data_IF_551287646296
#
_entry.id   IF_551287646296
#
_cell.length_a   1.000
_cell.length_b   1.000
_cell.length_c   1.000
_cell.angle_alpha   90.00
_cell.angle_beta   90.00
_cell.angle_gamma   90.00
#
_symmetry.space_group_name_H-M   'P 1'
#
loop_
_entity.id
_entity.type
_entity.pdbx_description
1 polymer ?
#
# COMPACT_ATOMS: atom_id res chain seq x y z
N UNK A 1 21.61 6.34 -17.03
CA UNK A 1 20.35 6.83 -17.16
C UNK A 1 20.85 8.34 -18.47
N UNK A 2 21.49 9.01 -18.23
CA UNK A 2 22.06 9.94 -18.95
C UNK A 2 21.58 9.60 -20.68
N UNK A 3 21.87 8.38 -21.05
CA UNK A 3 22.15 8.21 -22.50
C UNK A 3 21.18 7.67 -22.82
N UNK A 4 20.03 7.01 -21.96
CA UNK A 4 18.66 6.67 -22.27
C UNK A 4 17.37 6.93 -21.70
N UNK A 5 17.16 8.48 -22.60
CA UNK A 5 15.64 9.48 -21.99
C UNK A 5 14.68 8.17 -21.91
N UNK A 6 14.10 8.09 -20.45
CA UNK A 6 12.93 7.73 -20.55
C UNK A 6 13.51 6.31 -19.55
N UNK A 7 14.51 5.96 -19.32
CA UNK A 7 15.10 4.91 -18.57
C UNK A 7 14.68 5.02 -16.73
N UNK A 8 14.18 4.17 -16.34
CA UNK A 8 14.27 3.91 -14.81
C UNK A 8 14.72 2.78 -14.28
N UNK A 9 15.69 3.51 -13.30
CA UNK A 9 16.70 2.32 -12.44
C UNK A 9 15.98 2.65 -11.20
N UNK A 10 15.45 0.84 -10.67
CA UNK A 10 14.90 0.91 -9.37
C UNK A 10 16.07 -0.19 -8.76
N UNK A 11 16.21 0.59 -7.14
CA UNK A 11 17.13 -0.29 -6.69
C UNK A 11 16.35 -0.65 -5.32
N UNK A 12 16.76 -2.10 -5.43
CA UNK A 12 16.22 -3.33 -4.65
C UNK A 12 17.44 -3.40 -3.32
N UNK A 13 17.71 -2.16 -2.40
CA UNK A 13 18.27 -2.26 -1.32
C UNK A 13 17.59 -1.88 -0.24
N UNK A 14 17.67 -3.04 1.18
CA UNK A 14 17.53 -3.49 2.27
C UNK A 14 18.21 -2.04 3.18
N UNK A 15 19.33 -1.51 3.28
CA UNK A 15 20.36 -1.55 4.27
C UNK A 15 19.94 0.22 4.40
N UNK A 16 20.15 0.95 5.39
CA UNK A 16 20.07 2.63 6.05
C UNK A 16 21.02 3.45 4.83
N UNK A 17 21.75 2.94 3.55
CA UNK A 17 22.81 3.45 3.36
C UNK A 17 21.74 4.62 2.41
N UNK A 18 22.33 6.45 2.40
CA UNK A 18 21.60 7.50 2.04
C UNK A 18 21.53 7.37 0.73
N UNK A 19 20.44 8.50 0.59
CA UNK A 19 20.64 9.23 -1.02
C UNK A 19 20.76 7.82 -2.30
N UNK A 20 20.40 6.76 -1.80
CA UNK A 20 20.26 5.95 -2.94
C UNK A 20 19.43 6.71 -4.41
N UNK A 21 18.63 7.30 -4.05
CA UNK A 21 17.94 7.91 -5.30
C UNK A 21 17.86 9.31 -5.65
N UNK A 22 19.32 10.27 -4.28
CA UNK A 22 19.85 11.44 -4.90
C UNK A 22 20.56 11.36 -6.55
N UNK A 23 20.37 13.10 -6.23
CA UNK A 23 21.36 13.11 -7.45
C UNK A 23 23.34 12.60 -7.19
N UNK A 24 23.40 12.17 -8.18
CA UNK A 24 25.29 12.39 -8.24
C UNK A 24 26.11 12.86 -7.73
N UNK A 25 25.10 14.37 -8.27
CA UNK A 25 25.91 15.74 -8.05
C UNK A 25 25.97 15.83 -6.72
N UNK A 26 24.41 16.02 -5.90
CA UNK A 26 24.61 15.70 -4.35
C UNK A 26 25.13 14.55 -4.01
N UNK A 27 26.10 13.75 -4.32
CA UNK A 27 27.17 12.41 -3.14
C UNK A 27 25.37 11.30 -3.48
N UNK A 28 24.77 11.61 -4.32
CA UNK A 28 23.61 10.41 -4.17
C UNK A 28 24.10 9.06 -5.32
N UNK A 29 22.92 8.07 -5.40
CA UNK A 29 23.85 7.31 -6.63
C UNK A 29 22.73 6.85 -7.97
N UNK A 30 22.20 7.93 -7.66
CA UNK A 30 20.94 8.26 -9.00
C UNK A 30 19.90 7.25 -9.44
N UNK A 31 19.46 6.62 -8.49
CA UNK A 31 18.18 5.75 -8.81
C UNK A 31 17.35 6.69 -8.85
N UNK A 32 16.25 6.40 -9.72
CA UNK A 32 14.77 6.57 -10.11
C UNK A 32 13.91 6.56 -8.26
N UNK A 33 14.31 5.09 -8.25
CA UNK A 33 13.41 4.63 -7.01
C UNK A 33 14.04 3.63 -6.25
N UNK A 34 14.06 3.81 -5.23
CA UNK A 34 14.26 2.60 -4.02
C UNK A 34 13.55 1.42 -3.41
N UNK A 35 13.27 0.30 -3.56
CA UNK A 35 12.55 -0.72 -2.67
C UNK A 35 12.15 -0.18 -1.07
N UNK A 36 10.92 0.46 -0.39
CA UNK A 36 10.80 0.44 1.14
C UNK A 36 10.20 -0.79 1.62
N UNK A 37 11.81 -1.44 2.21
CA UNK A 37 11.74 -2.87 2.56
C UNK A 37 11.15 -2.35 3.94
N UNK A 38 11.16 -1.74 5.10
CA UNK A 38 11.08 -1.64 6.03
C UNK A 38 9.50 -1.07 5.80
N UNK A 39 8.79 -0.79 5.39
CA UNK A 39 7.14 -0.17 5.10
C UNK A 39 6.73 -1.82 4.69
N UNK A 40 7.35 -2.47 3.75
CA UNK A 40 6.84 -3.88 3.52
C UNK A 40 6.83 -5.22 4.48
N UNK A 41 7.81 -4.64 5.26
CA UNK A 41 7.78 -5.69 6.48
C UNK A 41 6.75 -5.49 7.65
N UNK A 42 6.74 -4.18 7.97
CA UNK A 42 5.84 -3.58 8.77
C UNK A 42 4.58 -3.81 8.58
N UNK A 43 3.83 -3.76 7.16
CA UNK A 43 3.18 -3.37 6.47
C UNK A 43 2.69 -5.59 6.75
N UNK A 44 3.89 -6.19 6.16
CA UNK A 44 3.50 -7.85 5.89
C UNK A 44 3.26 -7.94 7.55
N UNK A 45 3.68 -7.75 8.68
CA UNK A 45 3.35 -8.10 10.02
C UNK A 45 2.38 -7.61 10.79
N UNK A 46 2.05 -6.37 10.68
CA UNK A 46 0.68 -5.79 10.73
C UNK A 46 -0.24 -6.45 10.31
N UNK A 47 -0.27 -7.13 8.69
CA UNK A 47 -1.41 -7.70 8.59
C UNK A 47 -1.78 -9.23 9.14
N UNK A 48 -0.86 -9.44 9.11
CA UNK A 48 -0.60 -11.22 9.59
C UNK A 48 -1.46 -10.90 11.40
N UNK A 49 -1.55 -10.13 12.19
CA UNK A 49 -2.03 -9.86 13.36
C UNK A 49 -3.27 -10.29 13.37
N UNK A 50 -4.10 -11.15 14.30
CA UNK A 50 -5.37 -11.32 14.33
C UNK A 50 -5.88 -9.71 14.32
N UNK A 51 -6.91 -9.57 14.20
CA UNK A 51 -7.56 -7.70 13.96
C UNK A 51 -7.59 -7.49 16.12
N UNK A 52 -7.83 -8.12 16.86
CA UNK A 52 -7.68 -8.26 18.08
C UNK A 52 -6.74 -7.33 18.71
N UNK A 53 -5.50 -8.23 18.21
CA UNK A 53 -4.18 -7.49 19.06
C UNK A 53 -3.50 -6.09 18.01
N UNK A 54 -4.15 -6.16 16.97
CA UNK A 54 -3.50 -5.26 16.35
C UNK A 54 -3.47 -3.63 16.75
N UNK A 55 -4.45 -3.47 17.66
CA UNK A 55 -4.14 -2.34 18.75
C UNK A 55 -2.80 -1.85 19.12
N UNK A 56 -2.09 -3.08 19.62
CA UNK A 56 -0.98 -2.97 19.96
C UNK A 56 0.16 -2.25 18.87
N UNK A 57 -0.17 -3.00 18.24
CA UNK A 57 0.83 -2.88 17.04
C UNK A 57 0.64 -1.13 15.89
N UNK A 58 -0.17 -0.83 16.42
CA UNK A 58 -0.69 0.00 15.14
C UNK A 58 -0.09 1.19 14.87
N UNK A 59 0.88 1.41 15.24
CA UNK A 59 2.66 2.27 14.78
C UNK A 59 3.17 1.81 13.84
N UNK A 60 2.80 0.18 13.55
CA UNK A 60 3.79 -0.56 12.26
C UNK A 60 2.75 0.32 11.13
N UNK A 61 2.02 0.48 10.92
CA UNK A 61 1.36 1.05 9.74
C UNK A 61 1.36 2.36 9.40
N UNK A 62 1.82 3.24 10.89
CA UNK A 62 2.22 5.02 10.82
C UNK A 62 3.34 5.47 10.93
N UNK A 63 4.51 4.23 11.18
CA UNK A 63 5.73 4.43 11.13
C UNK A 63 6.63 5.10 10.45
N UNK A 64 6.20 4.09 8.93
CA UNK A 64 6.81 4.56 7.55
C UNK A 64 6.60 6.10 7.37
N UNK A 65 5.81 6.90 7.67
CA UNK A 65 5.51 8.14 7.40
C UNK A 65 6.61 9.58 8.40
N UNK A 66 7.38 8.82 8.80
CA UNK A 66 8.62 9.31 9.68
C UNK A 66 10.05 9.06 8.72
N UNK A 67 10.10 8.81 7.63
CA UNK A 67 11.06 8.56 6.52
C UNK A 67 10.26 8.22 5.25
N UNK A 68 9.32 8.40 4.69
CA UNK A 68 8.61 8.28 3.49
C UNK A 68 8.87 9.41 2.12
N UNK A 69 9.76 10.19 2.57
CA UNK A 69 10.61 11.15 1.92
C UNK A 69 11.98 11.21 1.93
N UNK A 70 12.69 10.69 2.58
CA UNK A 70 14.01 10.36 2.73
C UNK A 70 14.35 9.65 1.34
N UNK A 71 13.44 8.94 0.74
CA UNK A 71 14.37 8.57 -0.74
C UNK A 71 12.58 8.27 -1.47
N UNK A 72 13.02 8.49 -3.08
CA UNK A 72 11.61 8.20 -4.13
C UNK A 72 11.33 6.61 -3.52
N UNK A 73 10.34 6.03 -2.96
CA UNK A 73 10.37 4.68 -2.79
C UNK A 73 8.94 4.76 -3.52
N UNK A 74 9.15 3.33 -3.62
CA UNK A 74 8.32 2.20 -4.15
C UNK A 74 7.67 1.64 -3.11
N UNK A 75 6.52 1.18 -3.01
CA UNK A 75 6.11 0.41 -1.44
C UNK A 75 5.96 -1.31 -2.49
N UNK A 76 6.30 -2.02 -2.16
CA UNK A 76 7.02 -3.50 -2.64
C UNK A 76 5.88 -4.73 -2.05
N UNK A 77 5.17 -5.14 -2.52
CA UNK A 77 4.69 -6.75 -1.86
C UNK A 77 5.18 -7.21 -3.41
N UNK A 78 6.86 -7.71 -3.75
CA UNK A 78 7.21 -8.67 -4.36
C UNK A 78 7.03 -9.64 -4.62
N UNK A 79 7.90 -10.84 -5.27
CA UNK A 79 7.73 -12.40 -5.20
C UNK A 79 8.82 -12.65 -4.05
N UNK A 80 9.55 -12.10 -2.49
CA UNK A 80 10.28 -12.46 -1.42
C UNK A 80 8.70 -12.78 -0.38
N UNK A 81 8.01 -11.84 -0.66
CA UNK A 81 6.98 -11.88 0.26
C UNK A 81 5.80 -13.25 -0.32
N UNK A 82 6.35 -14.15 -0.83
CA UNK A 82 5.01 -15.07 -1.46
C UNK A 82 5.92 -16.17 -2.26
N UNK A 83 6.78 -16.47 -1.69
CA UNK A 83 7.93 -17.63 -1.87
C UNK A 83 8.46 -18.18 -0.25
N UNK A 84 8.73 -19.35 -0.44
CA UNK A 84 9.80 -20.02 0.31
C UNK A 84 8.86 -20.34 1.78
N UNK A 85 7.75 -20.75 1.78
CA UNK A 85 7.17 -20.68 3.05
C UNK A 85 6.50 -19.48 3.88
N UNK A 86 6.84 -18.36 3.07
CA UNK A 86 5.85 -17.30 3.71
C UNK A 86 4.57 -16.96 3.36
N UNK A 87 4.09 -17.79 2.55
CA UNK A 87 2.21 -17.89 2.37
C UNK A 87 2.64 -16.85 1.33
N UNK A 88 0.98 -16.99 0.28
CA UNK A 88 0.48 -15.79 -0.28
C UNK A 88 0.12 -15.04 0.12
N UNK A 89 -0.38 -13.45 -0.25
CA UNK A 89 -0.63 -12.82 0.42
C UNK A 89 -2.66 -12.66 1.39
N UNK A 90 -3.07 -13.50 0.17
CA UNK A 90 -4.04 -14.22 1.02
C UNK A 90 -4.23 -14.71 2.05
N UNK A 91 -3.51 -15.57 1.88
CA UNK A 91 -2.72 -17.01 3.44
C UNK A 91 -2.15 -16.11 4.99
N UNK A 92 -1.45 -15.19 4.28
CA UNK A 92 -0.95 -14.20 5.66
C UNK A 92 -2.02 -13.47 6.07
N UNK A 93 -3.25 -13.46 5.13
CA UNK A 93 -4.79 -12.78 6.50
C UNK A 93 -4.88 -14.02 7.38
N UNK A 94 -5.37 -12.96 8.43
CA UNK A 94 -6.38 -14.02 9.32
C UNK A 94 -7.63 -13.98 9.20
N UNK A 95 -8.18 -15.00 9.83
CA UNK A 95 -9.80 -15.46 9.74
C UNK A 95 -9.85 -16.29 8.81
N UNK A 96 -11.08 -16.54 8.75
CA UNK A 96 -11.63 -17.62 7.58
C UNK A 96 -12.58 -16.43 6.85
N UNK A 97 -12.69 -17.54 5.37
CA UNK A 97 -13.41 -17.12 4.31
C UNK A 97 -13.51 -15.75 3.38
N UNK A 98 -14.67 -14.71 3.95
CA UNK A 98 -14.90 -13.47 3.89
C UNK A 98 -14.21 -12.69 4.21
N UNK A 99 -13.70 -12.93 5.52
CA UNK A 99 -12.31 -12.08 6.83
C UNK A 99 -11.14 -11.74 5.80
N UNK A 100 -11.03 -13.02 5.52
CA UNK A 100 -9.53 -12.75 4.46
C UNK A 100 -9.26 -12.21 3.49
N UNK A 101 -10.32 -11.97 2.68
CA UNK A 101 -10.77 -11.37 1.66
C UNK A 101 -10.74 -9.61 1.91
N UNK A 102 -11.98 -9.24 2.78
CA UNK A 102 -11.81 -8.18 3.54
C UNK A 102 -10.45 -7.41 4.02
N UNK A 103 -9.65 -8.51 4.90
CA UNK A 103 -8.46 -7.97 5.23
C UNK A 103 -7.66 -7.41 3.99
N UNK A 104 -7.49 -8.25 3.17
CA UNK A 104 -6.75 -8.30 2.05
C UNK A 104 -6.72 -6.83 0.97
N UNK A 105 -8.33 -6.66 0.84
CA UNK A 105 -9.03 -5.73 0.06
C UNK A 105 -8.52 -4.07 1.21
N UNK A 106 -8.71 -4.33 2.77
CA UNK A 106 -8.29 -3.05 3.35
C UNK A 106 -6.95 -2.83 3.34
N UNK A 107 -5.83 -3.86 3.52
CA UNK A 107 -4.29 -3.84 3.00
C UNK A 107 -3.73 -3.21 1.52
N UNK A 108 -4.82 -3.46 1.13
CA UNK A 108 -4.16 -3.64 -0.61
C UNK A 108 -5.02 -1.65 -0.48
N UNK A 109 -5.95 -1.38 -0.26
CA UNK A 109 -6.08 -0.22 -0.14
C UNK A 109 -5.43 1.00 0.43
N UNK A 110 -4.81 0.51 1.88
CA UNK A 110 -3.96 1.47 2.45
C UNK A 110 -2.85 1.38 1.39
N UNK A 111 -1.74 0.41 0.89
CA UNK A 111 -1.25 0.52 0.19
C UNK A 111 -0.99 1.61 -0.43
N UNK A 112 -2.49 1.66 -1.57
CA UNK A 112 -2.64 2.58 -2.64
C UNK A 112 -3.11 4.06 -2.27
N UNK A 113 -3.40 3.80 -0.86
CA UNK A 113 -3.33 5.19 -0.47
C UNK A 113 -2.36 5.95 0.10
N UNK A 114 -1.25 5.15 0.54
CA UNK A 114 0.16 5.77 1.43
C UNK A 114 0.70 6.53 -0.14
N UNK A 115 1.50 7.20 0.53
CA UNK A 115 2.21 8.05 -0.64
C UNK A 115 3.81 6.51 -0.85
N UNK A 116 3.83 7.04 -1.89
CA UNK A 116 5.41 6.05 -2.76
C UNK A 116 4.44 5.89 -4.07
N UNK A 117 5.26 4.98 -4.70
CA UNK A 117 5.19 4.55 -5.60
C UNK A 117 4.82 2.88 -5.56
N UNK A 118 4.03 1.77 -6.05
CA UNK A 118 3.32 0.86 -6.04
C UNK A 118 3.96 -0.45 -6.86
N UNK A 119 4.46 -1.71 -5.62
CA UNK A 119 4.42 -2.48 -6.54
C UNK A 119 3.72 -3.75 -6.32
N UNK A 120 3.11 -4.62 -6.88
CA UNK A 120 2.43 -5.87 -6.24
C UNK A 120 2.47 -7.51 -7.55
N UNK A 121 3.18 -7.92 -6.62
CA UNK A 121 3.42 -9.46 -7.75
C UNK A 121 2.35 -9.81 -7.76
N UNK A 122 2.64 -10.88 -9.56
CA UNK A 122 1.95 -10.88 -10.00
C UNK A 122 1.03 -12.62 -9.58
N UNK A 123 -0.27 -12.43 -9.51
CA UNK A 123 -1.35 -13.69 -9.38
C UNK A 123 -1.81 -12.86 -7.78
N UNK A 124 -1.05 -11.53 -7.03
CA UNK A 124 -1.70 -11.43 -6.02
C UNK A 124 -3.05 -10.36 -5.92
N UNK A 125 -2.83 -9.80 -7.30
CA UNK A 125 -4.08 -9.18 -7.49
C UNK A 125 -5.40 -10.12 -7.89
N UNK A 126 -5.80 -11.13 -7.73
CA UNK A 126 -6.54 -12.48 -7.76
C UNK A 126 -6.67 -13.39 -6.30
N UNK A 127 -5.83 -12.72 -5.28
CA UNK A 127 -5.69 -13.48 -4.55
C UNK A 127 -5.03 -15.33 -4.37
N UNK A 128 -4.37 -15.37 -5.10
CA UNK A 128 -3.84 -16.44 -6.17
C UNK A 128 -2.91 -17.58 -3.88
N UNK A 129 -3.75 -18.56 -4.25
CA UNK A 129 -3.76 -19.23 -2.54
C UNK A 129 -2.52 -19.98 -2.43
N UNK A 130 -1.88 -20.18 -3.61
CA UNK A 130 -0.45 -21.41 -3.04
C UNK A 130 0.65 -19.91 -3.74
N UNK A 131 1.77 -20.28 -3.38
CA UNK A 131 2.84 -19.33 -3.38
C UNK A 131 3.48 -19.83 -4.95
N UNK A 132 3.85 -18.42 -5.25
CA UNK A 132 4.92 -18.33 -6.66
C UNK A 132 5.65 -19.49 -6.87
N UNK A 133 5.85 -19.50 -8.01
CA UNK A 133 6.69 -20.66 -8.39
C UNK A 133 7.39 -20.38 -9.86
N UNK A 134 8.63 -20.26 -10.08
CA UNK A 134 8.89 -19.91 -11.63
C UNK A 134 8.72 -21.64 -12.38
N UNK A 135 8.58 -22.72 -11.84
CA UNK A 135 8.02 -24.01 -12.41
C UNK A 135 6.81 -24.07 -12.84
N UNK A 136 5.76 -23.14 -12.48
CA UNK A 136 4.65 -23.73 -12.98
C UNK A 136 3.69 -22.17 -13.53
N UNK A 137 3.11 -21.90 -13.98
CA UNK A 137 2.17 -20.73 -14.17
C UNK A 137 1.14 -20.47 -12.84
N UNK A 138 0.62 -19.83 -13.22
CA UNK A 138 -0.67 -18.72 -12.37
C UNK A 138 -1.54 -19.55 -11.95
N UNK A 139 -2.51 -19.55 -10.89
CA UNK A 139 -3.50 -20.32 -10.77
C UNK A 139 -5.00 -19.81 -11.25
N UNK A 140 -4.98 -19.61 -12.38
CA UNK A 140 -5.87 -18.82 -13.19
C UNK A 140 -7.03 -19.04 -13.25
N UNK A 141 -7.47 -20.48 -13.10
CA UNK A 141 -8.77 -21.59 -12.87
C UNK A 141 -9.31 -20.81 -11.82
N UNK A 142 -8.84 -20.30 -10.78
CA UNK A 142 -9.10 -19.07 -9.19
C UNK A 142 -10.08 -18.56 -9.90
N UNK A 143 -9.72 -17.64 -10.70
CA UNK A 143 -11.13 -16.76 -11.33
C UNK A 143 -11.88 -17.37 -11.65
N UNK A 144 -12.77 -18.24 -11.36
CA UNK A 144 -13.89 -18.75 -11.51
C UNK A 144 -14.49 -19.16 -10.71
N UNK A 145 -13.73 -19.09 -9.31
CA UNK A 145 -14.24 -18.67 -7.81
C UNK A 145 -14.65 -17.18 -7.80
N UNK A 146 -16.27 -17.50 -7.81
CA UNK A 146 -16.48 -15.66 -7.23
C UNK A 146 -15.78 -15.09 -6.11
N UNK A 147 -15.43 -15.05 -5.04
CA UNK A 147 -14.29 -14.53 -4.36
C UNK A 147 -13.30 -13.81 -5.13
N UNK A 148 -12.33 -14.79 -5.94
CA UNK A 148 -11.06 -14.74 -6.76
C UNK A 148 -11.89 -13.24 -7.46
N UNK A 149 -12.41 -13.55 -8.25
CA UNK A 149 -13.29 -12.57 -9.30
C UNK A 149 -13.76 -11.43 -8.33
N UNK A 150 -13.95 -11.39 -7.77
CA UNK A 150 -14.48 -10.42 -6.67
C UNK A 150 -13.25 -9.34 -6.05
N UNK A 151 -11.91 -10.13 -5.98
CA UNK A 151 -10.63 -9.47 -5.58
C UNK A 151 -10.30 -9.03 -7.11
N UNK A 152 -10.45 -9.60 -7.96
CA UNK A 152 -9.55 -8.62 -9.33
C UNK A 152 -10.51 -8.17 -9.64
N UNK A 153 -11.70 -7.92 -9.68
CA UNK A 153 -12.40 -6.55 -10.36
C UNK A 153 -12.00 -5.53 -9.09
N UNK A 154 -12.41 -5.88 -8.07
CA UNK A 154 -11.91 -4.94 -6.85
C UNK A 154 -10.52 -4.16 -7.08
N UNK A 155 -9.46 -4.87 -7.46
CA UNK A 155 -8.49 -4.43 -7.66
C UNK A 155 -8.07 -3.42 -8.93
N UNK A 156 -8.70 -4.11 -9.73
CA UNK A 156 -9.07 -3.32 -11.24
C UNK A 156 -9.55 -1.74 -11.34
N UNK A 157 -10.43 -1.90 -10.44
CA UNK A 157 -11.66 -0.64 -9.81
C UNK A 157 -10.32 0.78 -9.09
N UNK A 158 -9.53 0.18 -8.19
CA UNK A 158 -8.78 0.74 -7.09
C UNK A 158 -7.85 1.06 -8.09
N UNK A 159 -7.10 0.12 -9.13
CA UNK A 159 -5.88 0.61 -9.94
C UNK A 159 -6.15 1.58 -11.29
N UNK A 160 -7.87 2.18 -11.42
CA UNK A 160 -8.80 2.75 -12.21
C UNK A 160 -8.73 4.19 -11.45
N UNK A 161 -9.30 3.66 -10.50
CA UNK A 161 -9.19 4.98 -9.02
C UNK A 161 -7.14 5.69 -8.87
N UNK A 162 -6.98 4.75 -8.90
CA UNK A 162 -5.49 5.29 -8.71
C UNK A 162 -5.23 6.31 -10.03
N UNK A 163 -5.27 5.84 -11.43
CA UNK A 163 -4.51 6.69 -12.18
C UNK A 163 -5.63 7.63 -12.61
N UNK A 164 -7.19 7.69 -12.39
CA UNK A 164 -8.32 8.72 -12.51
C UNK A 164 -7.69 9.98 -11.52
N UNK A 165 -7.18 9.66 -10.57
CA UNK A 165 -6.88 10.67 -9.06
C UNK A 165 -5.51 11.27 -9.24
N UNK A 166 -5.19 12.34 -9.10
CA UNK A 166 -3.78 12.76 -8.87
C UNK A 166 -3.28 12.70 -8.21
N UNK A 167 -4.01 13.60 -7.03
CA UNK A 167 -3.69 13.18 -5.85
C UNK A 167 -2.99 11.77 -5.34
N UNK A 168 -3.32 10.91 -5.84
CA UNK A 168 -3.18 9.47 -5.53
C UNK A 168 -1.24 9.20 -6.43
N UNK A 169 -1.16 10.04 -7.00
CA UNK A 169 0.83 9.86 -7.41
C UNK A 169 1.42 11.30 -7.51
N UNK A 170 0.60 12.36 -8.00
CA UNK A 170 1.89 13.17 -8.15
C UNK A 170 2.63 13.85 -7.22
N UNK A 171 2.05 13.77 -5.77
CA UNK A 171 3.37 14.20 -4.67
C UNK A 171 3.40 13.29 -4.26
N UNK A 172 3.66 11.99 -4.61
CA UNK A 172 3.96 10.71 -3.56
C UNK A 172 5.39 10.64 -3.39
N UNK A 173 6.67 11.62 -3.55
CA UNK A 173 7.91 11.74 -3.05
C UNK A 173 7.60 13.23 -2.41
N UNK A 174 6.43 14.03 -2.03
CA UNK A 174 6.65 15.18 -1.90
C UNK A 174 5.43 15.26 -0.21
N UNK A 175 6.02 16.01 0.85
CA UNK A 175 5.23 15.60 2.06
C UNK A 175 4.24 16.63 2.27
N UNK A 176 3.82 17.07 1.13
CA UNK A 176 2.61 18.43 1.07
C UNK A 176 1.26 17.40 0.20
N UNK A 177 2.15 16.22 -0.46
CA UNK A 177 0.82 15.29 -0.97
C UNK A 177 0.19 14.33 0.23
N UNK A 178 0.10 14.41 1.38
CA UNK A 178 -0.17 13.71 2.75
C UNK A 178 -0.51 14.01 3.83
N UNK A 179 -1.81 14.02 4.47
CA UNK A 179 -1.60 14.36 5.78
C UNK A 179 -2.46 13.00 6.78
N UNK A 180 -2.30 12.86 7.57
CA UNK A 180 -3.17 11.87 8.28
C UNK A 180 -3.77 12.98 8.79
N UNK A 181 -5.28 12.44 8.82
CA UNK A 181 -6.22 13.13 9.44
C UNK A 181 -6.42 12.24 11.31
N UNK A 182 -6.37 11.16 11.45
CA UNK A 182 -5.85 10.64 12.65
C UNK A 182 -5.38 9.69 12.04
N UNK A 183 -4.03 9.47 13.11
CA UNK A 183 -2.85 8.38 13.05
C UNK A 183 -3.36 7.75 14.47
N UNK A 184 -4.35 7.69 15.41
CA UNK A 184 -3.83 7.02 16.41
C UNK A 184 -4.85 6.68 16.89
N UNK A 185 -5.68 6.25 16.18
CA UNK A 185 -6.99 5.33 16.54
C UNK A 185 -6.84 3.89 16.76
N UNK A 186 -5.90 3.86 17.75
CA UNK A 186 -5.29 2.30 18.04
C UNK A 186 -6.00 1.52 18.54
N UNK A 187 -7.46 1.86 19.38
CA UNK A 187 -8.07 0.90 20.19
C UNK A 187 -9.56 0.45 19.28
N UNK A 188 -9.76 1.65 17.68
CA UNK A 188 -10.72 0.85 16.84
C UNK A 188 -9.60 0.31 15.45
N UNK A 189 -8.49 0.83 15.36
CA UNK A 189 -7.31 0.03 14.30
C UNK A 189 -8.14 0.65 13.21
N UNK A 190 -8.39 1.85 13.43
CA UNK A 190 -8.67 2.78 11.76
C UNK A 190 -7.93 4.19 12.17
N UNK A 191 -7.32 4.16 10.64
CA UNK A 191 -6.27 4.81 10.17
C UNK A 191 -7.22 6.09 9.39
N UNK A 192 -7.29 7.28 9.11
CA UNK A 192 -7.79 8.30 8.26
C UNK A 192 -6.84 9.28 7.62
N UNK A 193 -6.70 9.08 6.58
CA UNK A 193 -5.78 10.35 5.92
C UNK A 193 -6.35 10.96 4.19
N UNK A 194 -5.52 12.47 4.31
CA UNK A 194 -6.13 12.74 2.85
C UNK A 194 -4.61 12.78 2.20
N UNK A 195 -4.98 12.38 0.52
CA UNK A 195 -3.94 12.66 -0.54
C UNK A 195 -4.26 13.57 -0.84
N UNK A 196 -3.60 14.37 -0.81
CA UNK A 196 -3.84 16.35 -2.16
C UNK A 196 -2.80 15.65 -3.37
N UNK A 197 -3.32 16.72 -4.14
CA UNK A 197 -2.86 16.67 -5.45
C UNK A 197 -2.41 18.45 -5.42
N UNK A 198 -1.19 18.20 -6.53
CA UNK A 198 -0.66 19.60 -6.31
C UNK A 198 -1.28 20.84 -6.56
N UNK A 199 -2.49 20.87 -7.30
CA UNK A 199 -3.60 22.05 -7.48
C UNK A 199 -4.50 22.07 -5.88
N UNK A 200 -4.43 21.10 -5.27
CA UNK A 200 -5.22 21.42 -4.20
C UNK A 200 -6.65 21.28 -4.44
N UNK A 201 -7.24 20.66 -5.66
CA UNK A 201 -8.91 20.94 -5.86
C UNK A 201 -9.45 19.88 -5.77
N UNK A 202 -8.75 18.79 -6.04
CA UNK A 202 -9.21 17.00 -5.50
C UNK A 202 -8.47 16.70 -5.16
N UNK A 203 -8.73 16.47 -3.85
CA UNK A 203 -7.92 15.67 -2.94
C UNK A 203 -9.18 14.25 -2.73
N UNK A 204 -8.42 13.32 -2.18
CA UNK A 204 -9.45 12.07 -1.47
C UNK A 204 -8.93 11.77 0.00
N UNK A 205 -10.01 11.59 0.46
CA UNK A 205 -10.39 11.13 1.81
C UNK A 205 -10.20 9.79 1.69
N UNK A 206 -9.37 9.22 2.57
CA UNK A 206 -9.11 7.77 2.91
C UNK A 206 -9.38 7.33 4.52
N UNK A 207 -10.52 6.68 4.66
CA UNK A 207 -11.09 5.63 6.00
C UNK A 207 -10.86 4.81 6.17
N UNK A 208 -10.16 3.89 6.43
CA UNK A 208 -9.87 2.54 6.49
C UNK A 208 -9.92 1.91 8.19
N UNK A 209 -11.06 1.05 8.14
CA UNK A 209 -11.26 -0.06 9.12
C UNK A 209 -10.06 -1.26 9.38
N UNK A 210 -9.54 -1.45 10.19
CA UNK A 210 -8.28 -2.78 9.96
C UNK A 210 -9.36 -3.76 11.17
N UNK A 211 -10.47 -3.85 11.23
CA UNK A 211 -11.28 -4.90 12.27
C UNK A 211 -12.88 -5.03 11.54
N UNK A 212 -13.38 -6.46 11.92
CA UNK A 212 -14.24 -6.79 11.50
C UNK A 212 -15.27 -6.15 12.14
N UNK A 213 -15.50 -5.23 12.79
CA UNK A 213 -16.34 -4.71 13.50
C UNK A 213 -16.85 -3.38 12.90
N UNK A 214 -18.48 -3.68 12.43
CA UNK A 214 -19.06 -2.17 11.91
C UNK A 214 -18.73 -1.07 12.78
N UNK A 215 -18.47 0.23 12.17
CA UNK A 215 -18.26 1.57 13.25
C UNK A 215 -19.64 2.37 12.53
N UNK A 216 -20.30 1.76 13.06
CA UNK A 216 -21.75 3.13 12.83
C UNK A 216 -21.04 4.70 13.44
N UNK A 217 -21.91 5.65 12.78
CA UNK A 217 -21.85 6.90 13.24
C UNK A 217 -20.40 7.37 13.42
N UNK A 218 -19.58 7.00 12.98
CA UNK A 218 -17.78 7.02 12.90
C UNK A 218 -17.82 8.35 12.63
N UNK A 219 -17.05 9.28 13.67
CA UNK A 219 -16.69 11.19 12.75
C UNK A 219 -15.58 11.06 12.56
N UNK A 220 -15.21 11.56 11.34
CA UNK A 220 -14.02 11.96 10.97
C UNK A 220 -13.64 13.36 10.59
N UNK A 221 -12.62 14.08 10.96
CA UNK A 221 -12.33 15.12 10.65
C UNK A 221 -12.25 15.77 9.31
N UNK A 222 -12.63 16.47 8.72
CA UNK A 222 -12.02 16.73 7.18
C UNK A 222 -11.81 18.71 7.31
N UNK A 223 -10.74 18.54 6.38
CA UNK A 223 -10.83 20.29 6.33
C UNK A 223 -12.13 20.91 5.38
N UNK A 224 -12.59 21.97 6.01
CA UNK A 224 -13.52 22.93 5.71
C UNK A 224 -13.74 23.56 4.17
N UNK A 225 -14.47 22.48 3.28
CA UNK A 225 -14.28 22.45 2.03
C UNK A 225 -16.03 22.81 1.37
N UNK A 226 -16.12 23.10 0.44
CA UNK A 226 -17.97 23.44 0.21
C UNK A 226 -18.15 22.39 -0.39
N UNK A 227 -17.57 21.34 -1.18
CA UNK A 227 -18.11 20.20 -1.19
C UNK A 227 -17.73 18.47 -0.57
N UNK A 228 -18.03 17.44 -0.31
CA UNK A 228 -17.26 16.23 -0.43
C UNK A 228 -18.54 15.11 -0.66
N UNK A 229 -17.89 14.36 -1.92
CA UNK A 229 -18.81 13.59 -2.25
C UNK A 229 -17.98 12.01 -1.79
N UNK A 230 -18.99 10.90 -1.38
CA UNK A 230 -18.67 9.72 -0.91
C UNK A 230 -18.69 9.09 -2.05
#
# INVERSE_FOLDING_TARGET
LGRNKGAVMIAEESTAWPKVTGSPEDGGLGFSLKWNMGWMHDFTEYMKLDPYFRKNAHNMMTFASSYAYSENYILVLSHDEVVHLKCSMINKMPGLGFDKYANLKAGYAFMMGHPGKKLLFMGQEFAQLREWSEERELDWYLLAEPEHQAIQNWYRDLLHLYKKNKAMYELDNDPAGFEWVNADDCFRSIYSFIRHSKDNKKNLLFVLNFTPMERRDYRVGVPRRKQCRL
#
